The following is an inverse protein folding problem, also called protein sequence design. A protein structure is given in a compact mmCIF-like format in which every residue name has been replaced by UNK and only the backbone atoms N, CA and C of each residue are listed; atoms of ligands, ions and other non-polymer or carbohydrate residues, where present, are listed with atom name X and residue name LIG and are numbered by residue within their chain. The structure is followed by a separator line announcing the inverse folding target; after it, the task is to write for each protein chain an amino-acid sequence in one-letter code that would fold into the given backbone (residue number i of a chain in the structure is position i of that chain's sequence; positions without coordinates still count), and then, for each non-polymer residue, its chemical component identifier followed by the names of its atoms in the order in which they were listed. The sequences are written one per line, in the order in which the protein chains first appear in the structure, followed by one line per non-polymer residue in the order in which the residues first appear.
data_IF_057354041601
#
_entry.id   IF_057354041601
#
_cell.length_a   1.000
_cell.length_b   1.000
_cell.length_c   1.000
_cell.angle_alpha   90.00
_cell.angle_beta   90.00
_cell.angle_gamma   90.00
#
_symmetry.space_group_name_H-M   'P 1'
#
loop_
_entity.id
_entity.type
_entity.pdbx_description
1 polymer ?
#
# COMPACT_ATOMS: atom_id res chain seq x y z
N UNK A 1 7.95 14.69 16.50
CA UNK A 1 6.96 14.77 15.71
C UNK A 1 6.16 14.37 16.50
N UNK A 2 5.23 14.96 16.83
CA UNK A 2 3.98 14.76 17.22
C UNK A 2 2.63 13.83 16.44
N UNK A 3 2.26 12.50 17.80
CA UNK A 3 1.07 11.66 17.22
C UNK A 3 0.13 12.72 16.67
N UNK A 4 -0.32 11.85 15.23
CA UNK A 4 -1.43 12.23 14.35
C UNK A 4 -2.09 10.60 14.81
N UNK A 5 -3.11 11.09 15.61
CA UNK A 5 -4.42 10.20 15.81
C UNK A 5 -5.54 10.31 14.98
N UNK A 6 -5.34 10.55 13.83
CA UNK A 6 -6.24 10.52 12.65
C UNK A 6 -5.90 9.74 11.51
N UNK A 7 -4.69 9.29 11.36
CA UNK A 7 -4.31 8.19 10.46
C UNK A 7 -4.82 6.75 10.62
N UNK A 8 -5.48 5.90 9.77
CA UNK A 8 -6.03 5.24 9.59
C UNK A 8 -4.98 3.90 9.70
N UNK A 9 -5.38 2.97 10.28
CA UNK A 9 -3.88 1.55 10.23
C UNK A 9 -3.06 1.64 9.63
N UNK A 10 -2.16 1.81 9.49
CA UNK A 10 -1.17 1.66 8.51
C UNK A 10 -0.88 -0.08 8.85
N UNK A 11 -0.81 -0.37 7.10
CA UNK A 11 -0.35 -1.82 7.27
C UNK A 11 0.81 -2.88 7.71
N UNK A 12 1.59 -1.57 8.10
CA UNK A 12 2.89 -1.96 9.06
C UNK A 12 2.50 -1.51 10.54
N UNK A 13 2.52 -2.56 11.14
CA UNK A 13 2.69 -1.99 12.93
C UNK A 13 4.14 -1.40 12.93
N UNK A 14 4.35 -0.11 12.39
CA UNK A 14 5.53 0.74 12.88
C UNK A 14 5.39 0.84 14.72
N UNK A 15 5.19 -0.14 15.10
CA UNK A 15 5.46 0.54 16.63
C UNK A 15 7.03 -0.03 17.02
N UNK A 16 8.04 0.38 16.16
CA UNK A 16 9.32 0.63 16.59
C UNK A 16 9.35 1.26 17.39
N UNK A 17 9.12 1.37 19.04
CA UNK A 17 9.37 2.65 20.44
C UNK A 17 8.80 3.87 19.61
N UNK A 18 7.90 4.52 19.61
CA UNK A 18 7.17 5.86 19.66
C UNK A 18 7.42 6.04 18.38
N UNK A 19 7.53 5.80 17.47
CA UNK A 19 7.42 6.58 16.23
C UNK A 19 6.40 6.27 15.09
N UNK A 20 4.95 6.53 15.00
CA UNK A 20 4.44 6.48 13.72
C UNK A 20 5.36 7.44 12.72
N UNK A 21 5.75 6.87 11.66
CA UNK A 21 6.02 7.66 10.24
C UNK A 21 4.29 8.26 9.76
N UNK A 22 4.86 9.62 9.49
CA UNK A 22 3.65 10.77 9.21
C UNK A 22 2.90 9.84 8.09
N UNK A 23 1.90 9.69 8.39
CA UNK A 23 1.05 9.55 6.92
C UNK A 23 1.06 10.17 5.96
N UNK A 24 0.91 10.34 4.60
CA UNK A 24 1.03 10.94 3.38
C UNK A 24 -0.47 10.50 2.65
N UNK A 25 -1.23 11.59 2.48
CA UNK A 25 -2.29 11.34 1.72
C UNK A 25 -2.42 12.11 0.36
N UNK A 26 -2.36 11.38 -0.73
CA UNK A 26 -2.47 11.94 -1.98
C UNK A 26 -3.48 11.31 -2.71
N UNK A 27 -4.06 12.35 -4.05
CA UNK A 27 -5.18 11.74 -4.69
C UNK A 27 -4.86 11.51 -6.22
N UNK A 28 -3.52 11.12 -6.76
CA UNK A 28 -3.13 11.04 -8.09
C UNK A 28 -3.94 10.30 -9.06
N UNK A 29 -4.14 10.99 -10.62
CA UNK A 29 -4.37 10.46 -11.39
C UNK A 29 -5.89 11.18 -11.73
N UNK A 30 -6.69 10.18 -12.92
CA UNK A 30 -8.33 10.71 -13.22
C UNK A 30 -9.12 10.31 -12.04
N UNK A 31 -8.95 9.36 -11.55
CA UNK A 31 -9.95 8.78 -10.42
C UNK A 31 -10.35 9.41 -9.24
N UNK A 32 -8.95 10.26 -9.00
CA UNK A 32 -9.05 11.09 -8.16
C UNK A 32 -9.21 10.53 -6.25
N UNK A 33 -8.78 9.12 -6.47
CA UNK A 33 -8.91 8.53 -5.23
C UNK A 33 -7.71 8.80 -4.24
N UNK A 34 -8.54 9.04 -2.96
CA UNK A 34 -7.31 9.45 -1.75
C UNK A 34 -6.61 8.16 -1.63
N UNK A 35 -5.25 8.07 -1.05
CA UNK A 35 -5.11 6.91 -1.02
C UNK A 35 -3.64 7.62 0.13
N UNK A 36 -3.35 6.51 1.21
CA UNK A 36 -2.85 7.03 2.60
C UNK A 36 -1.27 5.88 2.30
N UNK A 37 0.27 7.05 2.59
CA UNK A 37 0.99 6.29 1.99
C UNK A 37 2.08 6.77 2.88
N UNK A 38 3.12 5.37 3.48
CA UNK A 38 3.83 5.21 4.70
C UNK A 38 5.24 6.17 4.59
N UNK A 39 5.64 7.01 3.01
CA UNK A 39 6.63 7.35 2.82
C UNK A 39 6.55 8.89 2.47
N UNK A 40 7.72 9.64 2.19
CA UNK A 40 7.66 11.03 1.28
C UNK A 40 8.25 10.84 -0.09
N UNK A 41 8.36 9.34 -0.31
CA UNK A 41 9.29 8.81 -1.80
C UNK A 41 7.56 8.15 -1.81
N UNK A 42 7.05 7.16 -1.43
CA UNK A 42 5.94 6.96 -2.23
C UNK A 42 5.15 8.28 -2.29
N UNK A 43 4.93 9.31 -1.75
CA UNK A 43 3.95 10.36 -1.88
C UNK A 43 4.31 11.22 -3.52
N UNK A 44 5.74 11.16 -3.58
CA UNK A 44 6.71 11.66 -4.58
C UNK A 44 6.05 10.57 -5.72
N UNK A 45 6.51 9.19 -5.96
CA UNK A 45 6.04 8.56 -6.63
C UNK A 45 4.49 8.83 -7.54
N UNK A 46 3.73 8.40 -6.29
CA UNK A 46 2.59 8.89 -6.64
C UNK A 46 1.96 10.05 -7.32
N UNK A 47 2.82 10.88 -7.00
CA UNK A 47 2.07 12.24 -7.64
C UNK A 47 2.78 12.30 -8.99
N UNK A 48 3.74 11.76 -9.22
CA UNK A 48 4.25 11.47 -10.80
C UNK A 48 3.52 11.03 -11.64
N UNK A 49 3.25 9.67 -11.10
CA UNK A 49 2.02 9.05 -11.66
C UNK A 49 1.19 9.12 -11.73
N UNK A 50 0.69 10.20 -10.88
CA UNK A 50 -0.87 10.89 -11.30
C UNK A 50 -0.84 11.38 -12.29
N UNK A 51 0.84 12.43 -12.50
CA UNK A 51 1.08 13.42 -13.22
C UNK A 51 0.90 12.47 -14.88
N UNK A 52 1.22 11.39 -14.91
CA UNK A 52 1.78 10.93 -16.64
C UNK A 52 0.37 10.86 -17.33
N UNK A 53 0.53 11.30 -18.31
CA UNK A 53 -1.08 11.42 -19.22
C UNK A 53 -1.67 9.68 -19.28
N UNK A 54 -0.73 8.68 -19.67
CA UNK A 54 -1.12 7.43 -19.73
C UNK A 54 -1.59 6.63 -18.29
N UNK A 55 -1.12 7.34 -17.32
CA UNK A 55 -1.58 6.95 -15.91
C UNK A 55 -3.35 6.96 -15.50
N UNK A 56 -3.74 5.71 -15.74
CA UNK A 56 -5.27 5.63 -15.62
C UNK A 56 -6.35 5.64 -14.52
N UNK A 57 -5.46 4.53 -13.35
CA UNK A 57 -5.55 4.63 -12.26
C UNK A 57 -4.52 3.66 -10.61
N UNK A 58 -4.46 4.41 -9.94
CA UNK A 58 -3.74 3.79 -8.92
C UNK A 58 -4.00 3.68 -7.53
N UNK A 59 -3.34 2.36 -6.83
CA UNK A 59 -3.48 1.57 -5.92
C UNK A 59 -3.06 1.23 -4.72
N UNK A 60 -2.54 1.80 -3.63
CA UNK A 60 -1.77 1.89 -2.48
C UNK A 60 -2.04 0.73 -2.12
N UNK A 61 -0.60 -0.49 -2.04
CA UNK A 61 -1.13 -1.36 -0.85
C UNK A 61 -1.59 -2.57 -1.61
N UNK A 62 -2.20 -3.02 -2.15
CA UNK A 62 -3.35 -3.24 -3.01
C UNK A 62 -3.66 -4.92 -2.70
N UNK A 63 -2.24 -5.66 -1.98
CA UNK A 63 -2.77 -7.10 -2.25
C UNK A 63 -1.35 -7.67 -1.51
N UNK A 64 -1.45 -8.79 -0.18
CA UNK A 64 -0.50 -8.74 0.04
C UNK A 64 -0.12 -10.59 0.16
N UNK A 65 0.74 -11.00 -0.76
CA UNK A 65 1.81 -12.54 -0.71
C UNK A 65 2.13 -13.03 0.49
N UNK A 66 2.06 -14.14 0.76
CA UNK A 66 2.86 -14.97 1.11
C UNK A 66 3.85 -15.01 -0.07
N UNK A 67 5.55 -15.22 0.13
CA UNK A 67 5.98 -15.91 -0.80
C UNK A 67 6.68 -17.01 -0.77
N UNK A 68 6.20 -17.52 0.48
CA UNK A 68 6.56 -19.25 1.12
C UNK A 68 5.58 -20.10 0.45
N UNK A 69 4.80 -19.24 0.08
CA UNK A 69 3.53 -20.42 -0.52
C UNK A 69 2.91 -19.77 -2.08
N UNK A 70 3.24 -18.65 -2.41
CA UNK A 70 2.56 -17.85 -3.80
C UNK A 70 1.37 -17.06 -3.79
N UNK A 71 0.55 -17.33 -2.86
CA UNK A 71 -0.91 -17.34 -2.10
C UNK A 71 -0.78 -15.55 -2.10
N UNK A 72 -1.96 -15.27 -2.75
CA UNK A 72 -2.67 -13.58 -2.48
C UNK A 72 -3.60 -13.14 -1.37
N UNK A 73 -3.31 -12.59 -0.81
CA UNK A 73 -4.32 -12.71 0.25
C UNK A 73 -4.65 -10.73 0.40
N UNK A 74 -6.03 -10.42 0.73
CA UNK A 74 -6.28 -8.41 0.65
C UNK A 74 -5.67 -7.87 1.62
N UNK A 75 -5.45 -8.75 2.49
CA UNK A 75 -4.07 -7.50 3.36
C UNK A 75 -3.63 -8.50 4.04
N UNK A 76 -2.70 -8.26 5.22
CA UNK A 76 -1.46 -8.49 5.56
C UNK A 76 -2.05 -9.25 6.87
N UNK A 77 -3.23 -8.69 7.90
CA UNK A 77 -4.42 -9.83 8.44
C UNK A 77 -4.97 -10.45 8.23
N UNK A 78 -5.32 -10.70 6.70
CA UNK A 78 -5.92 -11.70 6.10
C UNK A 78 -4.91 -12.94 6.25
N UNK A 79 -3.96 -12.59 5.32
CA UNK A 79 -2.27 -13.41 5.50
C UNK A 79 -2.27 -14.17 6.99
N UNK A 80 -1.76 -12.92 8.13
CA UNK A 80 -1.51 -13.31 9.51
C UNK A 80 -2.76 -14.69 10.04
N UNK A 81 -3.88 -14.41 9.86
CA UNK A 81 -4.98 -15.19 10.12
C UNK A 81 -4.63 -16.92 9.19
N UNK A 82 -4.37 -16.27 8.19
CA UNK A 82 -4.70 -17.88 7.45
C UNK A 82 -3.23 -18.50 7.96
N UNK A 83 -2.24 -17.84 7.91
CA UNK A 83 -1.12 -18.70 8.64
C UNK A 83 -1.09 -18.70 9.50
N UNK A 84 -2.06 -18.27 10.93
CA UNK A 84 -1.71 -19.12 12.14
C UNK A 84 -3.03 -20.16 12.00
N UNK A 85 -3.63 -20.22 11.39
CA UNK A 85 -4.69 -21.25 11.07
C UNK A 85 -4.04 -22.62 11.09
N UNK A 86 -3.00 -22.32 10.14
CA UNK A 86 -2.43 -23.08 8.92
C UNK A 86 -0.86 -23.90 9.99
N UNK A 87 -0.96 -23.28 11.05
CA UNK A 87 0.78 -23.24 11.91
C UNK A 87 1.85 -22.72 11.23
N UNK A 88 1.78 -21.90 10.21
CA UNK A 88 2.59 -22.07 9.48
C UNK A 88 3.39 -20.23 9.51
N UNK A 89 4.64 -19.59 9.57
CA UNK A 89 5.10 -18.61 9.69
C UNK A 89 4.82 -18.07 8.09
N UNK A 90 4.35 -17.16 7.99
CA UNK A 90 4.31 -16.24 6.36
C UNK A 90 5.35 -15.59 6.23
N UNK A 91 5.65 -15.29 4.93
CA UNK A 91 6.54 -14.51 4.01
C UNK A 91 5.79 -13.40 3.72
N UNK A 92 6.23 -12.49 4.45
CA UNK A 92 5.05 -11.36 3.99
C UNK A 92 5.52 -10.55 2.77
N UNK A 93 4.99 -10.24 1.48
CA UNK A 93 4.87 -9.05 0.63
C UNK A 93 3.82 -8.01 0.30
N UNK A 94 4.41 -6.73 0.26
CA UNK A 94 3.24 -6.02 0.21
C UNK A 94 3.92 -4.90 -0.89
N UNK A 95 3.29 -5.40 -2.41
CA UNK A 95 3.58 -4.05 -3.69
C UNK A 95 3.69 -2.67 -3.16
N UNK A 96 4.06 -1.82 -3.11
CA UNK A 96 3.82 -0.62 -2.54
C UNK A 96 2.38 0.12 -3.62
N UNK A 97 2.56 0.13 -4.68
CA UNK A 97 1.65 0.43 -5.58
C UNK A 97 0.96 -0.58 -6.62
N UNK A 98 0.41 -0.73 -7.23
CA UNK A 98 -0.69 -1.09 -8.26
C UNK A 98 -1.22 -0.08 -9.48
N UNK A 99 -0.15 0.39 -10.59
CA UNK A 99 -0.80 1.25 -11.46
C UNK A 99 -1.33 0.84 -12.78
N UNK A 100 -2.69 1.30 -13.46
CA UNK A 100 -2.94 0.70 -14.41
C UNK A 100 -2.62 2.18 -15.43
N UNK A 101 -1.95 1.28 -16.69
CA UNK A 101 -2.05 2.56 -17.48
C UNK A 101 -3.34 2.28 -18.80
N UNK A 102 -3.13 3.63 -19.29
CA UNK A 102 -4.32 3.33 -20.16
C UNK A 102 -3.30 2.88 -21.06
N UNK A 103 -3.39 2.30 -22.48
CA UNK A 103 -3.20 1.83 -23.20
C UNK A 103 -3.91 2.99 -25.01
N UNK A 104 -3.29 3.16 -25.13
CA UNK A 104 -3.50 4.58 -26.80
C UNK A 104 -4.60 3.40 -27.06
N UNK A 105 -5.73 3.77 -27.62
CA UNK A 105 -6.54 2.89 -29.04
C UNK A 105 -5.61 2.83 -29.86
N UNK A 106 -4.83 1.64 -30.34
CA UNK A 106 -4.65 1.25 -31.68
C UNK A 106 -4.95 1.42 -33.15
#
# INVERSE_FOLDING_TARGET
MRVDFKSAPTARRVQKRGQQKKAHYTAPGATGRLMQLESRLEASAAIVMGLDPKGADMWSQPVCFDLATGRAYPSKDHLRFAAAENGNRPVEYTPDFKASLHQPAG
#
